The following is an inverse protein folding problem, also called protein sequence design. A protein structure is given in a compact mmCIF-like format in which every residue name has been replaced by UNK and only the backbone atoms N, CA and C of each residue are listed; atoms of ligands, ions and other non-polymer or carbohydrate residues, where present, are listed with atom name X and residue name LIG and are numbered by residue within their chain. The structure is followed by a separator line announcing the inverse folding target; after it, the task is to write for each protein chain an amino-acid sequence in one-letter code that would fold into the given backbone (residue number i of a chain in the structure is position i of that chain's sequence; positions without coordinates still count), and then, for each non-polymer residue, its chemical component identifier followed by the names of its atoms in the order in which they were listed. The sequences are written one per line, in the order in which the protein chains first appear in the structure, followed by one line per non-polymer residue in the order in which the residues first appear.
data_IF_945032395709
#
_entry.id   IF_945032395709
#
_cell.length_a   1.000
_cell.length_b   1.000
_cell.length_c   1.000
_cell.angle_alpha   90.00
_cell.angle_beta   90.00
_cell.angle_gamma   90.00
#
_symmetry.space_group_name_H-M   'P 1'
#
loop_
_entity.id
_entity.type
_entity.pdbx_description
1 polymer ?
#
# COMPACT_ATOMS: atom_id res chain seq x y z
N UNK A 1 49.74 15.34 9.40
CA UNK A 1 48.61 15.63 9.76
C UNK A 1 47.66 14.64 8.29
N UNK A 2 47.38 13.63 8.40
CA UNK A 2 46.14 13.30 6.83
C UNK A 2 44.95 13.74 7.85
N UNK A 3 44.15 14.32 6.72
CA UNK A 3 42.72 14.53 6.81
C UNK A 3 41.77 13.41 6.95
N UNK A 4 40.80 13.53 7.87
CA UNK A 4 40.29 12.38 8.43
C UNK A 4 38.67 12.08 7.48
N UNK A 5 38.87 10.65 7.00
CA UNK A 5 38.21 10.32 5.71
C UNK A 5 36.92 10.32 6.81
N UNK A 6 35.95 10.71 5.76
CA UNK A 6 34.77 10.98 6.46
C UNK A 6 33.94 9.33 6.48
N UNK A 7 32.89 9.28 7.55
CA UNK A 7 32.66 7.95 7.19
C UNK A 7 31.54 7.27 6.45
N UNK A 8 32.46 6.32 5.21
CA UNK A 8 32.27 5.92 4.00
C UNK A 8 30.77 5.37 4.69
N UNK A 9 29.76 5.44 4.28
CA UNK A 9 28.29 4.70 4.62
C UNK A 9 28.76 3.59 3.98
N UNK A 10 28.34 2.20 5.24
CA UNK A 10 28.58 0.85 4.89
C UNK A 10 27.61 0.36 3.34
N UNK A 11 28.49 0.30 2.66
CA UNK A 11 27.88 -0.28 1.26
C UNK A 11 27.52 -1.74 1.63
N UNK A 12 26.17 -1.76 2.01
CA UNK A 12 25.63 -2.83 2.22
C UNK A 12 25.88 -3.89 1.30
N UNK A 13 26.69 -4.61 1.54
CA UNK A 13 27.21 -6.10 0.75
C UNK A 13 26.74 -6.98 0.54
N UNK A 14 25.28 -7.11 1.13
CA UNK A 14 24.51 -8.39 1.17
C UNK A 14 23.35 -7.55 0.15
N UNK A 15 22.82 -8.57 -0.89
CA UNK A 15 21.92 -8.37 -2.50
C UNK A 15 20.73 -8.28 -1.42
N UNK A 16 20.49 -7.16 -1.72
CA UNK A 16 18.77 -6.77 -1.21
C UNK A 16 17.87 -8.50 -1.71
N UNK A 17 17.05 -8.58 -0.62
CA UNK A 17 16.65 -9.66 -0.88
C UNK A 17 15.17 -9.62 -1.17
N UNK A 18 14.92 -10.24 -2.39
CA UNK A 18 13.46 -10.26 -2.83
C UNK A 18 11.75 -10.28 -1.89
N UNK A 19 11.11 -9.59 -2.05
CA UNK A 19 9.94 -9.94 -1.13
C UNK A 19 9.46 -11.75 -1.32
N UNK A 20 9.22 -11.89 -2.27
CA UNK A 20 9.07 -13.48 -2.56
C UNK A 20 10.19 -14.68 -1.39
N UNK A 21 11.10 -14.11 -1.27
CA UNK A 21 12.53 -14.97 -0.58
C UNK A 21 12.84 -14.82 0.60
N UNK A 22 11.58 -13.90 1.41
CA UNK A 22 11.98 -13.50 2.92
C UNK A 22 10.73 -14.66 3.58
N UNK A 23 11.23 -15.80 3.62
CA UNK A 23 10.51 -16.98 4.60
C UNK A 23 10.20 -16.91 5.87
N UNK A 24 10.71 -15.75 6.67
CA UNK A 24 10.79 -16.13 8.27
C UNK A 24 9.67 -14.53 8.62
N UNK A 25 10.17 -13.10 7.75
CA UNK A 25 9.37 -12.19 8.52
C UNK A 25 8.63 -11.31 7.75
N UNK A 26 7.85 -10.81 7.75
CA UNK A 26 7.28 -9.97 6.71
C UNK A 26 8.32 -9.05 6.49
N UNK A 27 8.05 -8.55 4.98
CA UNK A 27 9.19 -8.05 3.98
C UNK A 27 9.55 -6.65 4.60
N UNK A 28 8.60 -5.84 5.01
CA UNK A 28 9.29 -4.58 5.77
C UNK A 28 9.76 -4.68 6.87
N UNK A 29 9.53 -5.46 7.60
CA UNK A 29 10.22 -5.83 9.25
C UNK A 29 11.52 -6.27 8.68
N UNK A 30 11.85 -7.00 7.63
CA UNK A 30 13.33 -6.83 7.51
C UNK A 30 14.11 -5.98 6.54
N UNK A 31 13.17 -4.90 6.14
CA UNK A 31 13.52 -3.69 5.38
C UNK A 31 13.71 -2.75 6.55
N UNK A 32 12.76 -3.25 7.53
CA UNK A 32 13.04 -1.70 8.56
C UNK A 32 14.63 -1.85 9.17
N UNK A 33 14.75 -3.69 9.96
CA UNK A 33 16.15 -3.86 10.56
C UNK A 33 17.61 -3.74 9.27
N UNK A 34 17.61 -3.96 8.32
CA UNK A 34 18.28 -3.14 7.34
C UNK A 34 18.66 -2.35 7.44
N UNK A 35 18.02 -1.20 7.45
CA UNK A 35 17.68 0.63 6.87
C UNK A 35 17.42 1.00 8.26
N UNK A 36 18.06 0.74 9.56
CA UNK A 36 17.63 1.04 10.87
C UNK A 36 18.23 2.57 10.81
N UNK A 37 19.96 2.71 10.62
CA UNK A 37 20.56 3.51 10.25
C UNK A 37 20.31 4.65 9.21
N UNK A 38 19.41 4.52 8.03
CA UNK A 38 19.03 5.25 7.06
C UNK A 38 17.80 5.52 7.33
N UNK A 39 17.51 7.35 7.53
CA UNK A 39 16.51 8.26 7.66
C UNK A 39 15.06 7.75 6.31
N UNK A 40 16.40 8.20 5.23
CA UNK A 40 15.91 8.05 3.83
C UNK A 40 14.93 6.96 3.50
N UNK A 41 15.51 5.97 3.37
CA UNK A 41 15.08 4.58 3.12
C UNK A 41 13.73 4.26 4.26
N UNK A 42 14.44 4.35 5.48
CA UNK A 42 12.94 4.05 6.55
C UNK A 42 11.59 4.90 5.96
N UNK A 43 11.68 5.94 5.42
CA UNK A 43 10.79 6.99 5.36
C UNK A 43 10.41 6.53 4.31
N UNK A 44 10.89 6.04 3.17
CA UNK A 44 10.19 5.14 1.68
C UNK A 44 9.63 3.90 2.81
N UNK A 45 10.04 3.50 2.96
CA UNK A 45 9.75 1.93 3.81
C UNK A 45 8.11 2.42 4.42
N UNK A 46 8.00 2.93 5.11
CA UNK A 46 7.34 4.00 5.76
C UNK A 46 5.65 4.61 4.82
N UNK A 47 6.37 5.06 3.85
CA UNK A 47 5.42 5.48 2.56
C UNK A 47 4.72 4.62 2.22
N UNK A 48 5.38 3.48 1.82
CA UNK A 48 5.04 2.46 0.97
C UNK A 48 3.57 2.29 2.02
N UNK A 49 4.47 1.68 3.32
CA UNK A 49 3.37 0.91 3.99
C UNK A 49 1.90 1.87 4.40
N UNK A 50 1.60 3.33 4.41
CA UNK A 50 0.75 3.87 4.56
C UNK A 50 -0.01 3.94 3.42
N UNK A 51 1.01 3.62 1.97
CA UNK A 51 -0.34 3.85 0.89
C UNK A 51 -0.93 2.28 0.65
N UNK A 52 -0.45 1.35 1.01
CA UNK A 52 -0.90 0.02 0.82
C UNK A 52 -1.78 -0.11 1.86
N UNK A 53 -1.79 0.64 3.40
CA UNK A 53 -2.73 0.18 4.37
C UNK A 53 -3.66 1.30 3.93
N UNK A 54 -3.75 2.24 2.90
CA UNK A 54 -4.58 2.97 2.64
C UNK A 54 -5.73 2.70 1.06
N UNK A 55 -4.93 1.80 0.59
CA UNK A 55 -5.25 0.52 -0.53
C UNK A 55 -5.73 -0.53 0.42
N UNK A 56 -5.51 -0.97 1.14
CA UNK A 56 -6.57 -1.85 2.46
C UNK A 56 -8.06 -1.48 2.73
N UNK A 57 -7.72 -0.09 3.40
CA UNK A 57 -9.06 0.51 3.97
C UNK A 57 -9.80 0.72 2.74
N UNK A 58 -9.42 1.34 1.61
CA UNK A 58 -10.25 1.74 0.82
C UNK A 58 -11.46 0.09 -0.38
N UNK A 59 -10.49 -0.97 0.01
CA UNK A 59 -11.13 -2.06 -0.30
C UNK A 59 -12.13 -2.20 0.92
N UNK A 60 -11.57 -2.29 2.23
CA UNK A 60 -12.88 -2.57 3.30
C UNK A 60 -13.67 -2.09 3.42
N UNK A 61 -13.53 -0.22 3.33
CA UNK A 61 -14.28 0.21 3.35
C UNK A 61 -15.58 0.23 2.16
N UNK A 62 -15.16 -0.41 0.60
CA UNK A 62 -16.11 -1.10 -0.11
C UNK A 62 -16.66 -1.79 -0.10
N UNK A 63 -16.10 -3.27 0.30
CA UNK A 63 -16.79 -4.06 0.83
C UNK A 63 -17.57 -3.90 2.24
N UNK A 64 -17.76 -3.03 2.96
CA UNK A 64 -18.76 -2.84 3.94
C UNK A 64 -19.86 -2.57 3.56
N UNK A 65 -19.58 -1.17 2.22
CA UNK A 65 -20.20 -0.33 1.59
C UNK A 65 -21.58 -1.12 0.64
N UNK A 66 -20.37 -2.04 -0.34
CA UNK A 66 -21.55 -2.82 -1.11
C UNK A 66 -21.98 -3.89 0.09
N UNK A 67 -22.14 -4.63 0.75
CA UNK A 67 -22.97 -5.51 1.80
C UNK A 67 -23.89 -4.54 2.16
N UNK A 68 -23.34 -3.28 3.24
CA UNK A 68 -24.28 -2.69 3.62
C UNK A 68 -25.94 -2.15 2.60
N UNK A 69 -25.48 -1.95 1.38
CA UNK A 69 -26.76 -1.82 0.35
C UNK A 69 -27.34 -2.93 -0.35
N UNK A 70 -26.56 -4.22 -0.77
CA UNK A 70 -27.07 -5.57 -0.81
C UNK A 70 -28.11 -6.08 0.80
N UNK A 71 -27.79 -5.54 1.97
CA UNK A 71 -28.54 -6.08 3.06
C UNK A 71 -30.13 -5.05 2.56
N UNK A 72 -29.91 -3.79 2.71
CA UNK A 72 -30.78 -2.82 2.21
C UNK A 72 -31.49 -3.44 0.81
N UNK A 73 -31.12 -3.78 -0.21
CA UNK A 73 -31.81 -4.38 -1.25
C UNK A 73 -32.94 -5.43 -1.09
N UNK A 74 -34.21 -5.47 -1.51
CA UNK A 74 -35.21 -6.15 -1.58
C UNK A 74 -36.53 -6.06 -1.04
N UNK A 75 -37.45 -6.92 -0.47
CA UNK A 75 -38.86 -5.91 -0.23
C UNK A 75 -38.90 -6.04 0.92
N UNK A 76 -39.51 -5.02 1.69
CA UNK A 76 -39.44 -4.84 2.92
C UNK A 76 -40.93 -4.53 3.25
N UNK A 77 -41.80 -4.97 3.99
CA UNK A 77 -42.85 -4.52 5.03
C UNK A 77 -42.82 -4.11 5.74
N UNK A 78 -43.74 -2.34 6.07
CA UNK A 78 -43.53 -1.49 7.28
C UNK A 78 -45.33 -2.42 7.64
N UNK A 79 -45.03 -2.39 9.70
CA UNK A 79 -45.55 -2.84 10.59
C UNK A 79 -47.11 -2.40 10.21
N UNK A 80 -47.41 -1.17 9.26
CA UNK A 80 -48.36 -0.24 8.88
C UNK A 80 -49.35 -1.53 7.88
N UNK A 81 -48.18 -2.52 7.07
CA UNK A 81 -49.19 -3.12 6.16
C UNK A 81 -48.38 -2.83 4.12
N UNK A 82 -47.84 -1.38 4.69
CA UNK A 82 -47.34 -0.81 3.25
C UNK A 82 -46.20 -1.98 3.31
N UNK A 83 -45.83 -2.13 1.68
CA UNK A 83 -44.66 -2.92 1.14
C UNK A 83 -43.57 -1.74 0.31
N UNK A 84 -42.48 -1.61 0.51
CA UNK A 84 -41.39 -0.73 -0.16
C UNK A 84 -40.34 -1.89 -0.19
N UNK A 85 -40.64 -1.78 -1.78
CA UNK A 85 -39.22 -2.59 -2.57
C UNK A 85 -38.18 -1.68 -3.14
N UNK A 86 -36.81 -1.85 -2.37
CA UNK A 86 -35.60 -1.09 -2.50
C UNK A 86 -34.85 -2.07 -3.95
N UNK A 87 -34.74 -1.71 -5.04
CA UNK A 87 -33.77 -2.29 -5.98
C UNK A 87 -32.68 -1.63 -6.25
N UNK A 88 -31.25 -1.99 -6.22
CA UNK A 88 -30.42 -1.40 -6.57
C UNK A 88 -30.00 -2.28 -8.09
N UNK A 89 -29.56 -1.29 -8.90
CA UNK A 89 -29.37 -1.49 -10.46
C UNK A 89 -27.95 -2.20 -10.44
N UNK A 90 -27.43 -3.21 -11.46
CA UNK A 90 -26.46 -3.50 -11.53
C UNK A 90 -25.46 -2.82 -12.04
N UNK A 91 -25.83 -1.49 -12.71
CA UNK A 91 -25.04 -0.26 -12.97
C UNK A 91 -24.54 0.08 -11.39
N UNK A 92 -25.68 0.08 -10.61
CA UNK A 92 -25.07 1.03 -9.26
C UNK A 92 -24.27 0.05 -8.72
N UNK A 93 -24.15 -1.31 -8.42
CA UNK A 93 -23.10 -2.21 -7.89
C UNK A 93 -21.77 -1.89 -8.97
N UNK A 94 -21.62 -1.77 -10.04
CA UNK A 94 -20.73 -1.78 -10.84
C UNK A 94 -19.89 -0.83 -10.69
N UNK A 95 -20.15 0.56 -10.35
CA UNK A 95 -19.98 2.12 -9.78
C UNK A 95 -19.29 2.01 -8.57
N UNK A 96 -20.02 1.16 -7.52
CA UNK A 96 -19.55 0.74 -6.68
C UNK A 96 -17.99 -0.13 -6.44
N UNK A 97 -18.53 -1.52 -6.87
CA UNK A 97 -16.89 -1.71 -7.28
C UNK A 97 -15.85 -1.16 -7.84
N UNK A 98 -16.17 -0.27 -9.39
CA UNK A 98 -15.30 0.36 -10.04
C UNK A 98 -14.71 1.34 -8.71
N UNK A 99 -15.20 2.04 -8.21
CA UNK A 99 -14.77 3.36 -7.68
C UNK A 99 -14.10 2.60 -6.34
N UNK A 100 -14.13 1.53 -5.48
CA UNK A 100 -13.84 1.49 -4.13
C UNK A 100 -12.57 0.14 -4.93
N UNK A 101 -12.87 -0.97 -5.84
CA UNK A 101 -11.94 -1.73 -5.92
C UNK A 101 -10.84 -1.02 -6.91
N UNK A 102 -10.99 0.00 -7.61
CA UNK A 102 -10.85 0.57 -8.21
C UNK A 102 -9.32 1.49 -7.63
N UNK A 103 -9.88 2.21 -7.08
CA UNK A 103 -8.59 3.08 -5.76
C UNK A 103 -7.96 1.90 -5.27
N UNK A 104 -8.18 0.94 -4.64
CA UNK A 104 -7.96 0.33 -3.53
C UNK A 104 -6.95 -0.05 -4.30
N UNK A 105 -7.50 -1.38 -5.57
CA UNK A 105 -6.23 -2.23 -6.55
C UNK A 105 -5.04 -1.35 -7.04
N UNK A 106 -5.67 -0.45 -7.58
CA UNK A 106 -4.67 0.71 -8.07
C UNK A 106 -3.60 1.09 -6.47
N UNK A 107 -4.25 1.62 -5.73
CA UNK A 107 -2.63 2.11 -4.61
C UNK A 107 -2.00 0.63 -4.22
N UNK A 108 -2.45 -0.17 -4.30
CA UNK A 108 -2.11 -1.46 -3.91
C UNK A 108 -0.84 -1.93 -4.71
N UNK A 109 -1.08 -1.67 -6.40
CA UNK A 109 -0.35 -2.16 -7.14
C UNK A 109 0.53 -1.28 -7.30
N UNK A 110 0.11 0.21 -7.33
CA UNK A 110 1.70 1.34 -7.42
C UNK A 110 2.82 0.76 -6.28
N UNK A 111 2.08 0.85 -4.78
CA UNK A 111 2.47 0.74 -4.13
C UNK A 111 3.02 -0.67 -3.78
N UNK A 112 3.77 -1.82 -4.40
CA UNK A 112 3.77 -3.22 -4.47
C UNK A 112 5.03 -3.45 -3.64
N UNK A 113 5.16 -4.06 -2.78
CA UNK A 113 6.52 -4.92 -2.26
C UNK A 113 7.58 -4.85 -3.11
N UNK A 114 7.25 -5.40 -4.89
CA UNK A 114 8.23 -5.30 -5.67
C UNK A 114 8.58 -4.33 -6.40
N UNK A 115 7.91 -2.74 -5.84
CA UNK A 115 8.34 -1.51 -6.05
C UNK A 115 9.08 -1.15 -5.16
N UNK A 116 8.55 -1.54 -3.98
CA UNK A 116 9.58 -1.01 -2.95
C UNK A 116 11.24 -1.84 -2.98
N UNK A 117 11.16 -2.73 -3.41
CA UNK A 117 12.54 -3.44 -4.02
C UNK A 117 12.98 -3.28 -4.41
N UNK A 118 12.85 -2.70 -6.12
CA UNK A 118 12.93 -1.94 -7.10
C UNK A 118 13.70 -0.74 -6.48
N UNK A 119 12.89 0.37 -5.87
CA UNK A 119 13.18 1.83 -5.35
C UNK A 119 14.56 1.39 -4.45
N UNK A 120 14.48 0.76 -3.39
CA UNK A 120 15.83 -0.02 -2.31
C UNK A 120 16.33 -0.70 -3.06
N UNK A 121 16.86 -1.16 -4.17
CA UNK A 121 17.67 -1.50 -4.51
C UNK A 121 18.80 -0.64 -5.63
N UNK A 122 17.28 0.38 -6.42
CA UNK A 122 18.22 1.19 -6.82
C UNK A 122 18.82 2.60 -5.72
N UNK A 123 18.60 2.58 -4.87
CA UNK A 123 19.22 3.02 -3.87
C UNK A 123 20.35 2.64 -3.17
N UNK A 124 20.43 1.23 -3.35
CA UNK A 124 22.12 0.43 -2.59
C UNK A 124 22.86 0.71 -3.81
N UNK A 125 22.73 0.95 -4.83
CA UNK A 125 23.42 1.25 -6.67
C UNK A 125 23.42 2.70 -6.51
N UNK A 126 22.96 3.81 -6.22
CA UNK A 126 23.14 5.02 -6.83
C UNK A 126 22.70 6.03 -5.65
N UNK A 127 22.63 5.46 -4.72
CA UNK A 127 22.11 6.51 -3.26
C UNK A 127 21.27 7.38 -3.90
N UNK A 128 20.25 7.29 -4.94
CA UNK A 128 18.97 7.74 -5.49
C UNK A 128 17.66 7.49 -5.58
N UNK A 129 16.54 8.11 -5.07
CA UNK A 129 15.08 7.16 -5.00
C UNK A 129 14.73 8.02 -6.89
N UNK A 130 13.57 7.15 -6.75
CA UNK A 130 13.45 7.70 -7.71
C UNK A 130 12.26 9.46 -7.77
N UNK A 131 12.13 10.40 -8.60
CA UNK A 131 11.83 11.37 -8.15
C UNK A 131 10.26 11.54 -7.72
N UNK A 132 9.39 10.63 -7.89
CA UNK A 132 8.04 10.49 -7.82
C UNK A 132 8.09 10.11 -6.18
N UNK A 133 9.08 9.69 -5.81
CA UNK A 133 9.24 8.96 -4.26
C UNK A 133 9.89 9.88 -3.69
N UNK A 134 11.12 10.50 -4.08
CA UNK A 134 11.99 11.83 -3.34
C UNK A 134 10.69 12.94 -2.87
N UNK A 135 10.11 13.23 -3.94
CA UNK A 135 9.12 14.38 -3.72
C UNK A 135 8.19 13.81 -2.71
N UNK A 136 7.68 12.78 -2.35
CA UNK A 136 7.15 12.24 -1.30
C UNK A 136 7.56 12.26 0.46
N UNK A 137 8.65 12.13 0.13
CA UNK A 137 9.41 11.51 1.63
C UNK A 137 10.16 13.12 2.32
N UNK A 138 10.46 13.92 1.05
CA UNK A 138 10.66 15.14 1.18
C UNK A 138 9.88 15.88 2.15
#
# INVERSE_FOLDING_TARGET
MPPAAAPVAEAVSTPLLKPGLVKDQSYKKYLYQRYVGNEQATRVIRLFARRQTGGKLWLGTGALAIGFVALQTGTKTSSNGGTTTTTVTPLGYGLMLGLFGGVGISKLARYSNEKLYQELSNYDRDHAFSPNVQAKID
#
